data_IF_689424307021
#
_entry.id   IF_689424307021
#
_cell.length_a   1.000
_cell.length_b   1.000
_cell.length_c   1.000
_cell.angle_alpha   90.00
_cell.angle_beta   90.00
_cell.angle_gamma   90.00
#
_symmetry.space_group_name_H-M   'P 1'
#
loop_
_entity.id
_entity.type
_entity.pdbx_description
1 polymer ?
#
# COMPACT_ATOMS: atom_id res chain seq x y z
N UNK A 1 -1.27 -23.16 42.70
CA UNK A 1 -1.42 -22.12 42.99
C UNK A 1 -1.70 -21.20 41.26
N UNK A 2 -2.78 -20.68 40.77
CA UNK A 2 -2.94 -20.02 39.44
C UNK A 2 -2.99 -18.74 40.15
N UNK A 3 -2.04 -17.62 39.92
CA UNK A 3 -2.38 -16.30 40.20
C UNK A 3 -3.24 -15.56 38.34
N UNK A 4 -4.48 -15.76 38.80
CA UNK A 4 -4.98 -14.58 38.28
C UNK A 4 -4.87 -13.21 37.95
N UNK A 5 -4.26 -12.77 36.35
CA UNK A 5 -4.56 -11.20 36.58
C UNK A 5 -5.48 -11.03 35.36
N UNK A 6 -6.48 -10.49 35.90
CA UNK A 6 -7.49 -10.10 34.66
C UNK A 6 -7.39 -8.14 34.58
N UNK A 7 -7.96 -8.19 32.80
CA UNK A 7 -7.78 -7.03 32.65
C UNK A 7 -6.87 -5.75 32.38
N UNK A 8 -5.68 -5.93 31.73
CA UNK A 8 -5.71 -4.57 31.33
C UNK A 8 -6.07 -5.15 29.75
N UNK A 9 -7.37 -4.67 28.85
CA UNK A 9 -7.77 -4.36 27.64
C UNK A 9 -6.29 -3.96 27.05
N UNK A 10 -5.68 -4.53 26.06
CA UNK A 10 -4.11 -4.28 25.68
C UNK A 10 -4.64 -3.35 23.99
N UNK A 11 -5.11 -2.12 24.09
CA UNK A 11 -5.30 -1.31 22.81
C UNK A 11 -4.53 -1.76 21.46
N UNK A 12 -3.46 -2.65 21.82
CA UNK A 12 -2.27 -2.90 20.60
C UNK A 12 -3.20 -4.36 20.11
N UNK A 13 -3.53 -4.54 20.97
CA UNK A 13 -4.70 -6.33 20.29
C UNK A 13 -5.88 -6.16 20.03
N UNK A 14 -6.66 -5.34 20.19
CA UNK A 14 -7.72 -5.02 19.16
C UNK A 14 -7.53 -4.14 17.91
N UNK A 15 -6.47 -3.17 18.28
CA UNK A 15 -6.16 -2.61 16.69
C UNK A 15 -5.56 -3.46 16.00
N UNK A 16 -4.89 -4.31 16.48
CA UNK A 16 -3.97 -5.61 15.57
C UNK A 16 -5.49 -6.05 14.82
N UNK A 17 -6.29 -6.87 15.60
CA UNK A 17 -7.56 -7.19 15.48
C UNK A 17 -8.58 -6.39 13.87
N UNK A 18 -8.41 -5.53 14.14
CA UNK A 18 -8.91 -4.43 12.94
C UNK A 18 -7.91 -4.18 11.90
N UNK A 19 -7.06 -4.15 11.65
CA UNK A 19 -5.76 -4.22 10.72
C UNK A 19 -5.42 -5.08 10.41
N UNK A 20 -5.71 -6.13 11.11
CA UNK A 20 -5.70 -7.82 10.45
C UNK A 20 -6.97 -8.51 9.52
N UNK A 21 -7.95 -7.72 10.31
CA UNK A 21 -9.17 -7.89 9.29
C UNK A 21 -9.60 -6.57 7.84
N UNK A 22 -8.90 -5.92 8.11
CA UNK A 22 -8.81 -4.65 6.86
C UNK A 22 -7.11 -4.95 5.73
N UNK A 23 -6.55 -5.68 5.75
CA UNK A 23 -5.45 -6.98 5.56
C UNK A 23 -6.01 -7.80 4.86
N UNK A 24 -6.62 -8.50 5.40
CA UNK A 24 -7.78 -10.00 4.49
C UNK A 24 -8.20 -8.80 3.84
N UNK A 25 -9.28 -8.08 3.92
CA UNK A 25 -10.33 -7.15 3.22
C UNK A 25 -9.28 -6.57 2.12
N UNK A 26 -8.10 -5.73 2.14
CA UNK A 26 -7.63 -5.79 0.84
C UNK A 26 -6.94 -6.72 0.19
N UNK A 27 -6.56 -7.51 0.48
CA UNK A 27 -6.13 -9.07 -0.33
C UNK A 27 -7.43 -9.86 -0.60
N UNK A 28 -8.52 -10.29 -0.18
CA UNK A 28 -9.68 -10.67 -0.67
C UNK A 28 -10.19 -9.37 -1.94
N UNK A 29 -10.07 -8.11 -1.46
CA UNK A 29 -10.43 -7.18 -2.20
C UNK A 29 -9.61 -6.85 -4.07
N UNK A 30 -8.28 -7.34 -3.59
CA UNK A 30 -7.22 -7.44 -4.85
C UNK A 30 -7.77 -8.71 -5.32
N UNK A 31 -7.99 -9.92 -4.81
CA UNK A 31 -8.26 -11.28 -5.34
C UNK A 31 -9.23 -10.72 -5.81
N UNK A 32 -10.47 -10.42 -5.31
CA UNK A 32 -11.56 -10.10 -6.64
C UNK A 32 -12.18 -9.34 -7.47
N UNK A 33 -11.34 -7.89 -6.86
CA UNK A 33 -11.12 -6.81 -8.29
C UNK A 33 -10.26 -7.28 -9.18
N UNK A 34 -9.98 -8.67 -9.45
CA UNK A 34 -8.65 -9.02 -10.54
C UNK A 34 -9.43 -10.40 -10.80
N UNK A 35 -10.38 -10.99 -10.02
CA UNK A 35 -10.76 -12.11 -10.03
C UNK A 35 -11.61 -12.31 -11.35
N UNK A 36 -11.12 -11.19 -12.72
CA UNK A 36 -11.66 -12.09 -13.98
C UNK A 36 -10.87 -13.23 -14.45
N UNK A 37 -11.92 -14.29 -14.93
CA UNK A 37 -11.20 -15.51 -15.50
C UNK A 37 -10.77 -14.94 -17.29
N UNK A 38 -10.76 -14.10 -17.33
CA UNK A 38 -10.20 -13.63 -19.28
C UNK A 38 -8.37 -13.70 -18.17
N UNK A 39 -7.61 -14.64 -19.01
CA UNK A 39 -6.50 -14.46 -18.94
C UNK A 39 -5.83 -13.25 -20.04
N UNK A 40 -6.00 -12.42 -20.41
CA UNK A 40 -5.56 -11.05 -21.12
C UNK A 40 -6.32 -9.53 -20.98
N UNK A 41 -6.90 -9.59 -19.79
CA UNK A 41 -6.99 -8.30 -19.54
C UNK A 41 -6.54 -7.98 -17.86
N UNK A 42 -5.46 -8.37 -17.58
CA UNK A 42 -5.02 -8.16 -16.45
C UNK A 42 -3.64 -7.56 -16.73
N UNK A 43 -3.23 -6.53 -15.94
CA UNK A 43 -2.01 -5.41 -16.34
C UNK A 43 -1.21 -6.62 -16.10
N UNK A 44 -0.06 -6.52 -16.85
CA UNK A 44 0.95 -7.38 -16.94
C UNK A 44 1.86 -7.31 -14.98
N UNK A 45 1.66 -6.04 -14.79
CA UNK A 45 2.44 -5.40 -13.73
C UNK A 45 1.68 -6.85 -12.41
N UNK A 46 0.47 -6.58 -12.33
CA UNK A 46 -0.44 -7.87 -11.54
C UNK A 46 -0.07 -9.14 -11.62
N UNK A 47 -0.28 -9.95 -13.28
CA UNK A 47 0.37 -11.24 -13.61
C UNK A 47 1.97 -11.46 -12.72
N UNK A 48 2.81 -10.53 -13.28
CA UNK A 48 4.04 -10.74 -12.75
C UNK A 48 4.34 -10.81 -11.18
N UNK A 49 3.30 -9.36 -10.72
CA UNK A 49 3.53 -9.55 -8.86
C UNK A 49 2.64 -11.02 -8.17
N UNK A 50 1.74 -11.49 -9.17
CA UNK A 50 1.11 -12.94 -8.56
C UNK A 50 1.86 -14.00 -8.99
N UNK A 51 2.62 -13.95 -9.78
CA UNK A 51 2.94 -15.21 -10.15
C UNK A 51 4.61 -15.06 -9.32
N UNK A 52 4.88 -13.66 -8.61
CA UNK A 52 6.22 -14.01 -7.84
C UNK A 52 6.33 -14.88 -6.41
N UNK A 53 7.19 -15.41 -5.81
CA UNK A 53 7.38 -16.12 -5.22
C UNK A 53 7.04 -16.08 -3.85
N UNK A 54 5.88 -16.66 -2.66
CA UNK A 54 5.33 -15.71 -1.36
C UNK A 54 6.45 -15.42 -0.54
N UNK A 55 6.33 -14.42 0.26
CA UNK A 55 7.44 -13.99 1.20
C UNK A 55 7.97 -15.19 2.32
N UNK A 56 9.00 -16.05 2.14
CA UNK A 56 9.77 -17.14 2.82
C UNK A 56 10.14 -16.43 4.34
N UNK A 57 10.46 -15.58 4.59
CA UNK A 57 11.02 -14.71 5.90
C UNK A 57 9.79 -14.92 7.14
N UNK A 58 10.35 -14.91 8.19
CA UNK A 58 9.46 -13.92 9.07
C UNK A 58 8.51 -12.92 9.03
N UNK A 59 7.44 -13.35 8.95
CA UNK A 59 6.29 -12.04 9.25
C UNK A 59 7.14 -10.73 9.99
N UNK A 60 6.96 -9.13 9.07
CA UNK A 60 7.48 -8.39 9.81
C UNK A 60 6.64 -7.00 10.06
N UNK A 61 6.67 -6.17 10.90
CA UNK A 61 5.92 -5.10 11.52
C UNK A 61 5.57 -3.86 10.47
N UNK A 62 4.76 -4.00 9.89
CA UNK A 62 4.14 -3.22 8.85
C UNK A 62 3.09 -1.76 9.35
N UNK A 63 3.62 -0.99 8.91
CA UNK A 63 2.64 0.30 8.94
C UNK A 63 1.22 0.34 8.83
N UNK A 64 0.87 -0.29 7.25
CA UNK A 64 -0.07 -0.88 6.81
C UNK A 64 -0.83 0.10 5.95
N UNK A 65 -1.07 1.17 6.18
CA UNK A 65 -1.69 2.65 5.34
C UNK A 65 -0.37 3.12 5.25
N UNK A 66 0.81 2.95 4.42
CA UNK A 66 1.70 4.04 4.38
C UNK A 66 1.21 4.53 3.09
N UNK A 67 0.70 6.07 2.89
CA UNK A 67 0.32 6.82 1.87
C UNK A 67 1.01 8.48 1.82
N UNK A 68 0.90 9.17 1.77
CA UNK A 68 0.94 10.79 1.42
C UNK A 68 0.73 11.59 2.57
N UNK A 69 -0.89 10.94 2.96
CA UNK A 69 -1.38 11.89 3.96
C UNK A 69 -0.58 11.73 5.32
N UNK A 70 0.25 10.15 5.34
CA UNK A 70 0.42 9.53 6.46
C UNK A 70 2.02 9.94 6.71
N UNK A 71 2.51 11.13 5.60
CA UNK A 71 3.90 10.96 5.50
C UNK A 71 3.85 12.62 5.72
N UNK A 72 3.77 13.47 6.45
CA UNK A 72 3.97 15.19 6.45
C UNK A 72 5.24 15.71 5.98
N UNK A 73 5.36 16.11 5.50
CA UNK A 73 6.19 17.27 5.49
C UNK A 73 6.18 18.71 5.44
N UNK A 74 7.54 19.49 5.78
CA UNK A 74 7.23 20.64 6.24
C UNK A 74 8.50 21.29 5.48
N UNK A 75 8.36 21.95 4.62
CA UNK A 75 8.83 22.96 3.27
C UNK A 75 10.07 21.81 2.73
N UNK A 76 9.05 20.79 1.98
CA UNK A 76 9.67 19.88 1.24
C UNK A 76 10.86 18.75 1.76
N UNK A 77 10.51 18.90 3.00
CA UNK A 77 11.79 17.83 4.35
C UNK A 77 10.56 17.00 4.79
N UNK A 78 10.84 15.47 5.08
CA UNK A 78 10.23 14.93 5.45
C UNK A 78 9.87 14.75 6.77
N UNK A 79 8.98 14.87 8.07
CA UNK A 79 9.21 14.84 9.15
C UNK A 79 8.49 13.80 9.89
N UNK A 80 7.97 12.96 9.44
CA UNK A 80 8.19 11.23 9.93
C UNK A 80 6.55 10.33 9.24
N UNK A 81 6.52 9.44 10.23
CA UNK A 81 5.31 8.56 9.31
C UNK A 81 4.12 8.14 10.73
N UNK A 82 3.01 9.34 10.49
CA UNK A 82 2.29 9.07 11.31
C UNK A 82 0.39 8.08 11.42
N UNK A 83 -0.29 7.79 11.76
CA UNK A 83 -1.18 6.98 11.69
C UNK A 83 -0.96 5.29 11.81
N UNK A 84 -0.71 5.19 12.79
CA UNK A 84 0.22 3.47 13.08
C UNK A 84 -1.66 2.43 13.42
N UNK A 85 -2.48 3.38 12.96
CA UNK A 85 -3.79 2.47 13.35
C UNK A 85 -4.10 1.09 12.13
N UNK A 86 -3.35 1.22 11.33
CA UNK A 86 -3.48 -0.23 10.88
C UNK A 86 -2.13 -1.01 10.91
N UNK A 87 -1.29 -1.22 11.57
CA UNK A 87 -0.22 -1.77 11.61
C UNK A 87 -0.82 -3.41 12.17
N UNK A 88 0.25 -3.86 10.99
CA UNK A 88 0.30 -5.68 10.99
C UNK A 88 1.75 -6.31 10.84
N UNK A 89 1.73 -7.94 11.40
CA UNK A 89 2.81 -8.09 11.22
C UNK A 89 2.50 -9.00 9.58
N UNK A 90 3.27 -9.14 8.37
CA UNK A 90 3.44 -9.84 7.20
C UNK A 90 4.75 -9.54 6.56
N UNK A 91 4.10 -9.62 4.91
CA UNK A 91 5.12 -9.46 4.17
C UNK A 91 5.88 -8.16 3.84
N UNK A 92 6.87 -7.24 3.60
CA UNK A 92 7.42 -6.55 3.18
C UNK A 92 7.26 -5.69 2.49
N UNK A 93 7.10 -6.32 1.05
CA UNK A 93 6.03 -5.90 -0.19
C UNK A 93 5.17 -5.14 -0.12
N UNK A 94 3.94 -5.13 1.12
CA UNK A 94 2.91 -4.23 1.24
C UNK A 94 3.67 -2.68 1.53
N UNK A 95 4.37 -2.30 2.35
CA UNK A 95 4.89 -1.13 2.54
C UNK A 95 5.76 -0.65 1.44
N UNK A 96 6.89 -1.29 0.94
CA UNK A 96 7.89 -1.17 0.03
C UNK A 96 7.32 -0.35 -1.43
N UNK A 97 5.93 -0.86 -1.67
CA UNK A 97 5.08 -0.56 -2.20
C UNK A 97 4.58 1.27 -2.10
N UNK A 98 4.86 1.90 -0.83
CA UNK A 98 4.76 3.36 -0.72
C UNK A 98 5.94 4.27 -1.73
N UNK A 99 7.01 3.17 -2.19
CA UNK A 99 8.31 3.79 -3.03
C UNK A 99 7.31 4.65 -4.39
N UNK A 100 6.38 3.67 -4.73
CA UNK A 100 5.78 3.93 -6.16
C UNK A 100 4.58 5.03 -5.83
N UNK A 101 4.09 5.30 -4.71
CA UNK A 101 2.65 5.95 -4.16
C UNK A 101 3.30 7.03 -3.97
N UNK A 102 4.14 7.78 -3.06
CA UNK A 102 4.52 8.66 -2.48
C UNK A 102 5.46 9.58 -3.29
N UNK A 103 7.11 8.62 -3.72
CA UNK A 103 7.66 9.33 -4.63
C UNK A 103 7.29 9.72 -5.84
N UNK A 104 8.37 10.60 -6.40
CA UNK A 104 8.18 10.76 -8.15
C UNK A 104 8.82 9.61 -8.83
N UNK A 105 8.38 9.49 -10.09
CA UNK A 105 8.49 8.73 -10.76
C UNK A 105 9.96 8.47 -11.32
N UNK A 106 10.75 7.46 -11.06
CA UNK A 106 12.52 7.25 -11.16
C UNK A 106 13.03 7.00 -9.90
N UNK A 107 12.18 7.69 -9.11
CA UNK A 107 12.83 7.90 -7.43
C UNK A 107 12.64 6.10 -6.79
N UNK A 108 11.71 5.78 -7.06
CA UNK A 108 11.88 4.09 -6.48
C UNK A 108 13.24 3.14 -6.52
N UNK A 109 13.68 3.19 -7.53
CA UNK A 109 15.16 2.31 -7.31
C UNK A 109 16.25 3.04 -6.73
N UNK A 110 15.72 4.34 -6.41
CA UNK A 110 16.97 5.12 -5.00
C UNK A 110 16.44 4.85 -3.51
N UNK A 111 14.74 4.90 -3.83
CA UNK A 111 14.42 4.10 -2.55
C UNK A 111 14.76 2.58 -1.91
N UNK A 112 14.59 1.89 -2.84
CA UNK A 112 14.48 0.37 -2.56
C UNK A 112 16.09 -0.18 -2.40
N UNK A 113 17.32 1.19 -3.03
CA UNK A 113 18.44 0.29 -3.08
C UNK A 113 18.85 1.15 -1.91
N UNK A 114 18.53 2.31 -1.17
CA UNK A 114 18.69 2.68 0.66
C UNK A 114 17.97 1.63 1.12
N UNK A 115 17.05 0.95 0.77
CA UNK A 115 16.12 0.15 2.09
C UNK A 115 17.04 -1.50 2.19
N UNK A 116 17.34 -1.55 3.90
CA UNK A 116 18.30 -2.56 4.29
C UNK A 116 16.91 -3.68 5.33
N UNK A 117 17.47 -4.59 5.07
CA UNK A 117 17.99 -5.60 4.22
C UNK A 117 18.16 -5.19 2.35
N UNK A 118 18.73 -5.27 1.62
CA UNK A 118 18.09 -4.84 0.09
C UNK A 118 16.89 -5.79 -0.28
N UNK A 119 15.75 -5.24 -0.46
CA UNK A 119 14.94 -6.31 -1.01
C UNK A 119 14.97 -7.35 -2.14
N UNK A 120 14.85 -8.27 -2.42
CA UNK A 120 15.04 -9.21 -3.45
C UNK A 120 14.21 -8.81 -4.42
N UNK A 121 14.12 -9.30 -5.69
CA UNK A 121 13.50 -9.62 -7.17
C UNK A 121 12.05 -9.61 -7.12
N UNK A 122 12.00 -10.79 -6.29
CA UNK A 122 9.97 -11.38 -5.41
C UNK A 122 9.13 -10.67 -5.07
N UNK A 123 10.18 -9.76 -3.84
CA UNK A 123 9.97 -8.63 -3.19
C UNK A 123 9.36 -7.79 -3.62
N UNK A 124 10.17 -7.06 -4.62
CA UNK A 124 9.78 -5.73 -5.48
C UNK A 124 9.15 -6.31 -6.63
N UNK A 125 8.78 -7.56 -6.97
CA UNK A 125 7.39 -7.78 -7.94
C UNK A 125 6.29 -7.83 -7.35
N UNK A 126 6.10 -8.09 -6.38
CA UNK A 126 4.74 -8.40 -4.90
C UNK A 126 4.74 -6.88 -4.83
N UNK A 127 5.40 -6.29 -4.41
CA UNK A 127 5.42 -4.35 -3.84
C UNK A 127 5.07 -3.91 -5.45
N UNK A 128 5.39 -4.11 -6.46
CA UNK A 128 4.73 -3.25 -7.36
C UNK A 128 3.28 -4.10 -7.63
N UNK A 129 2.71 -5.52 -7.38
CA UNK A 129 1.16 -5.52 -7.27
C UNK A 129 0.38 -4.61 -6.17
N UNK A 130 0.90 -4.92 -5.09
CA UNK A 130 0.85 -3.83 -3.84
C UNK A 130 0.15 -2.32 -4.16
N UNK A 131 1.48 -1.79 -5.15
CA UNK A 131 1.03 -0.29 -5.28
C UNK A 131 0.10 -0.50 -6.18
N UNK A 132 -0.42 -0.99 -7.52
CA UNK A 132 -1.04 -1.00 -8.41
C UNK A 132 -2.59 -1.21 -7.49
N UNK A 133 -2.88 -2.02 -6.58
CA UNK A 133 -3.93 -2.15 -5.96
C UNK A 133 -4.27 -0.68 -4.77
N UNK A 134 -3.28 -0.58 -4.14
CA UNK A 134 -3.45 0.79 -3.25
C UNK A 134 -3.68 2.20 -4.08
N UNK A 135 -3.10 2.03 -5.57
CA UNK A 135 -3.59 3.41 -6.51
C UNK A 135 -4.80 3.12 -6.83
N UNK A 136 -5.18 1.83 -7.48
CA UNK A 136 -6.88 1.53 -7.46
C UNK A 136 -7.44 2.09 -6.27
N UNK A 137 -7.35 1.25 -5.11
CA UNK A 137 -8.25 1.49 -3.81
C UNK A 137 -8.52 3.24 -3.53
N UNK A 138 -7.50 3.81 -3.78
CA UNK A 138 -6.97 5.47 -3.87
C UNK A 138 -8.05 6.21 -4.43
N UNK A 139 -8.23 5.77 -5.74
CA UNK A 139 -9.07 6.14 -7.00
C UNK A 139 -10.63 6.16 -6.63
N UNK A 140 -11.00 4.92 -6.14
CA UNK A 140 -12.33 4.52 -5.79
C UNK A 140 -12.95 5.11 -4.14
N UNK A 141 -11.72 5.17 -3.44
CA UNK A 141 -12.08 5.70 -2.32
C UNK A 141 -12.58 7.38 -2.77
N UNK A 142 -11.63 8.02 -3.54
CA UNK A 142 -12.06 9.20 -4.05
C UNK A 142 -13.09 9.21 -4.85
N UNK A 143 -13.38 8.79 -5.63
CA UNK A 143 -14.32 8.97 -6.73
C UNK A 143 -15.88 8.79 -5.72
N UNK A 144 -16.06 7.75 -4.73
CA UNK A 144 -16.95 7.89 -3.66
C UNK A 144 -17.17 8.81 -2.91
N UNK A 145 -16.10 9.55 -2.50
CA UNK A 145 -15.98 10.59 -1.92
C UNK A 145 -16.68 11.52 -2.78
N UNK A 146 -15.99 12.19 -3.69
CA UNK A 146 -16.61 12.93 -4.59
C UNK A 146 -18.33 12.56 -4.70
N UNK A 147 -18.96 11.38 -5.05
CA UNK A 147 -20.15 11.12 -4.92
C UNK A 147 -21.43 10.56 -3.70
N UNK A 148 -20.21 11.16 -2.78
CA UNK A 148 -21.05 11.13 -1.63
C UNK A 148 -21.28 9.53 -0.53
N UNK A 149 -20.30 8.74 -1.47
CA UNK A 149 -20.49 7.39 -1.40
C UNK A 149 -20.33 6.71 0.58
N UNK A 150 -20.53 6.07 1.05
CA UNK A 150 -20.13 5.31 2.77
C UNK A 150 -18.62 5.18 2.30
N UNK A 151 -17.74 5.41 3.02
CA UNK A 151 -16.23 5.42 3.17
C UNK A 151 -15.59 6.06 2.30
N UNK A 152 -16.25 7.17 1.24
CA UNK A 152 -15.77 7.82 0.81
C UNK A 152 -14.71 9.34 1.05
N UNK A 153 -13.63 9.75 0.85
CA UNK A 153 -12.64 10.97 1.22
C UNK A 153 -12.91 12.17 0.00
N UNK A 154 -13.79 13.13 -0.16
CA UNK A 154 -14.15 13.77 -0.99
C UNK A 154 -12.75 14.63 -1.23
N UNK A 155 -11.60 14.98 -0.39
CA UNK A 155 -10.02 15.25 -0.04
C UNK A 155 -9.62 14.48 -0.96
N UNK A 156 -9.74 13.35 -1.26
CA UNK A 156 -8.95 12.48 -2.27
C UNK A 156 -9.69 12.23 -3.57
N UNK A 157 -10.80 13.25 -3.71
CA UNK A 157 -11.00 13.40 -5.30
C UNK A 157 -10.29 14.61 -5.58
N UNK A 158 -10.27 14.81 -6.97
CA UNK A 158 -8.97 15.10 -7.85
C UNK A 158 -8.12 15.89 -7.44
N UNK A 159 -7.25 15.44 -6.90
CA UNK A 159 -5.64 16.72 -7.27
C UNK A 159 -5.28 16.44 -8.50
N UNK A 160 -5.61 15.60 -9.61
CA UNK A 160 -5.03 14.75 -10.35
C UNK A 160 -4.80 15.41 -11.16
N UNK A 161 -4.64 16.84 -11.67
CA UNK A 161 -4.67 17.37 -13.19
C UNK A 161 -2.98 17.82 -12.69
N UNK A 162 -2.41 17.65 -11.07
CA UNK A 162 -0.33 18.29 -11.47
C UNK A 162 0.25 17.33 -11.31
N UNK A 163 0.10 16.13 -11.36
CA UNK A 163 0.72 14.64 -11.76
C UNK A 163 0.76 13.88 -12.45
N UNK A 164 -0.82 14.29 -13.71
CA UNK A 164 -0.44 13.28 -14.88
C UNK A 164 -0.04 14.24 -16.00
N UNK A 165 -0.27 15.56 -15.80
CA UNK A 165 0.20 16.91 -16.85
C UNK A 165 1.73 16.35 -16.86
N UNK A 166 2.73 16.22 -16.41
CA UNK A 166 4.01 16.00 -16.24
C UNK A 166 4.55 14.64 -16.90
N UNK A 167 3.63 13.62 -16.98
CA UNK A 167 4.15 12.43 -17.92
C UNK A 167 3.63 12.14 -19.02
N UNK A 168 2.95 13.04 -19.32
CA UNK A 168 2.71 13.81 -21.10
C UNK A 168 3.70 14.55 -21.86
N UNK A 169 5.06 15.14 -21.09
CA UNK A 169 6.48 15.46 -21.59
C UNK A 169 7.72 14.40 -22.01
N UNK A 170 7.85 13.49 -21.59
CA UNK A 170 8.99 12.81 -21.23
C UNK A 170 8.64 11.72 -21.81
N UNK A 171 8.88 10.93 -23.09
CA UNK A 171 8.97 10.05 -23.79
C UNK A 171 7.71 8.15 -23.37
N UNK A 172 7.73 7.20 -24.08
CA UNK A 172 7.04 6.42 -24.11
C UNK A 172 7.01 5.68 -22.44
N UNK A 173 6.41 5.00 -21.92
CA UNK A 173 6.14 4.90 -20.44
C UNK A 173 6.98 2.97 -21.11
N UNK A 174 8.21 2.86 -20.25
CA UNK A 174 8.64 1.81 -20.43
C UNK A 174 8.38 0.95 -18.96
N UNK A 175 7.27 0.72 -18.72
CA UNK A 175 6.87 -0.40 -17.50
C UNK A 175 7.72 -1.94 -17.69
#
# INVERSE_FOLDING_TARGET
MACRHRFLIDPIRQSAGRACRRVRQNSCLGQRAWADPQPGRRPRVWEDAAAAPDWGGPALWLHGDLHLANVPTADGTFCGVIDLGDLFAGDPAFDLAAAWILLPNGAADRFHGAYRPTPDAATLRRARGWAVLRALSGILIGEAGVHGRPGGKATWGPPRHRRVATTRRNGPLVW
#
